data_IF_829140048916
#
_entry.id   IF_829140048916
#
_cell.length_a   1.000
_cell.length_b   1.000
_cell.length_c   1.000
_cell.angle_alpha   90.00
_cell.angle_beta   90.00
_cell.angle_gamma   90.00
#
_symmetry.space_group_name_H-M   'P 1'
#
loop_
_entity.id
_entity.type
_entity.pdbx_description
1 polymer ?
#
# COMPACT_ATOMS: atom_id res chain seq x y z
N UNK A 1 -2.20 -5.29 9.78
CA UNK A 1 -1.93 -5.31 8.15
C UNK A 1 -3.07 -4.40 7.86
N UNK A 2 -2.76 -3.63 6.76
CA UNK A 2 -3.73 -2.42 5.66
C UNK A 2 -3.64 -2.99 4.49
N UNK A 3 -4.44 -3.13 3.11
CA UNK A 3 -4.64 -2.79 2.32
C UNK A 3 -5.87 -1.90 1.49
N UNK A 4 -6.17 -0.75 0.85
CA UNK A 4 -7.32 -0.22 0.42
C UNK A 4 -7.96 -1.31 0.02
N UNK A 5 -9.11 -1.76 -0.71
CA UNK A 5 -10.16 -2.23 -1.69
C UNK A 5 -10.35 -2.00 -2.82
N UNK A 6 -10.76 -0.78 -2.52
CA UNK A 6 -11.31 -0.07 -4.15
C UNK A 6 -10.06 0.38 -4.97
N UNK A 7 -10.65 1.08 -6.00
CA UNK A 7 -9.77 1.24 -6.61
C UNK A 7 -10.18 2.45 -7.70
N UNK A 8 -9.09 3.07 -8.09
CA UNK A 8 -9.60 4.71 -9.01
C UNK A 8 -10.78 4.63 -9.83
N UNK A 9 -12.24 4.92 -9.92
CA UNK A 9 -13.12 4.79 -10.50
C UNK A 9 -12.93 5.26 -12.04
N UNK A 10 -11.59 5.77 -12.66
CA UNK A 10 -11.81 6.48 -13.99
C UNK A 10 -9.77 6.39 -14.04
N UNK A 11 -9.70 5.93 -15.01
CA UNK A 11 -8.29 6.17 -15.37
C UNK A 11 -7.50 7.35 -16.26
N UNK A 12 -7.76 8.17 -15.24
CA UNK A 12 -7.38 9.84 -15.46
C UNK A 12 -5.98 9.96 -15.57
N UNK A 13 -4.97 8.86 -15.75
CA UNK A 13 -3.56 9.16 -15.56
C UNK A 13 -3.08 8.31 -17.10
N UNK A 14 -4.50 7.71 -17.93
CA UNK A 14 -4.26 6.95 -19.31
C UNK A 14 -3.14 7.87 -19.92
N UNK A 15 -2.15 7.52 -21.15
CA UNK A 15 -1.67 8.22 -22.09
C UNK A 15 -2.36 9.17 -22.94
N UNK A 16 -3.67 7.67 -23.27
CA UNK A 16 -4.86 8.42 -24.25
C UNK A 16 -5.87 9.10 -23.42
N UNK A 17 -6.43 10.28 -23.61
CA UNK A 17 -6.81 11.12 -22.98
C UNK A 17 -8.67 10.41 -23.19
N UNK A 18 -8.72 9.94 -23.92
CA UNK A 18 -9.97 9.11 -24.02
C UNK A 18 -10.55 7.91 -23.62
N UNK A 19 -9.83 7.26 -22.42
CA UNK A 19 -9.65 6.67 -21.90
C UNK A 19 -10.09 7.28 -20.29
N UNK A 20 -9.93 8.36 -19.83
CA UNK A 20 -9.62 9.44 -18.82
C UNK A 20 -11.08 9.53 -17.91
N UNK A 21 -12.10 8.75 -18.81
CA UNK A 21 -13.45 8.39 -17.96
C UNK A 21 -13.48 6.80 -18.00
N UNK A 22 -12.79 5.82 -18.59
CA UNK A 22 -12.97 4.82 -18.46
C UNK A 22 -12.89 4.33 -16.87
N UNK A 23 -13.32 3.14 -16.84
CA UNK A 23 -13.41 2.20 -15.06
C UNK A 23 -11.91 1.54 -15.43
N UNK A 24 -11.37 1.60 -14.44
CA UNK A 24 -9.92 0.63 -14.34
C UNK A 24 -10.17 -0.74 -13.19
N UNK A 25 -9.60 -1.74 -13.58
CA UNK A 25 -9.33 -2.84 -12.94
C UNK A 25 -9.03 -2.67 -11.24
N UNK A 26 -8.05 -2.58 -11.48
CA UNK A 26 -7.23 -1.81 -10.19
C UNK A 26 -6.49 -3.09 -9.66
N UNK A 27 -5.82 -3.85 -10.52
CA UNK A 27 -5.33 -5.32 -10.15
C UNK A 27 -3.99 -4.84 -9.28
N UNK A 28 -3.12 -4.34 -9.50
CA UNK A 28 -2.10 -3.68 -8.77
C UNK A 28 -2.37 -2.63 -7.85
N UNK A 29 -3.32 -1.43 -8.20
CA UNK A 29 -3.95 -0.71 -7.11
C UNK A 29 -5.71 -1.35 -6.51
N UNK A 30 -5.26 -1.22 -5.74
CA UNK A 30 -5.87 -1.71 -4.19
C UNK A 30 -5.73 -3.59 -4.34
N UNK A 31 -6.23 -4.58 -5.61
CA UNK A 31 -6.28 -5.37 -5.42
C UNK A 31 -4.86 -6.34 -4.95
N UNK A 32 -3.85 -6.16 -5.19
CA UNK A 32 -2.84 -6.22 -4.88
C UNK A 32 -2.41 -6.70 -3.52
N UNK A 33 -2.70 -5.38 -2.76
CA UNK A 33 -2.51 -5.43 -1.04
C UNK A 33 -3.57 -6.33 -0.74
N UNK A 34 -5.02 -6.56 -1.24
CA UNK A 34 -5.92 -7.29 -0.74
C UNK A 34 -5.48 -8.80 -0.72
N UNK A 35 -4.88 -9.14 -2.14
CA UNK A 35 -4.52 -10.43 -2.39
C UNK A 35 -3.36 -11.11 -1.94
N UNK A 36 -2.28 -10.22 -1.21
CA UNK A 36 -1.40 -10.50 -0.19
C UNK A 36 -1.89 -11.01 1.30
N UNK A 37 -2.74 -9.83 1.48
CA UNK A 37 -3.19 -10.19 3.07
C UNK A 37 -4.17 -11.48 2.98
N UNK A 38 -5.08 -11.64 1.97
CA UNK A 38 -6.22 -13.11 2.13
C UNK A 38 -4.65 -14.14 2.68
N UNK A 39 -3.55 -14.37 1.27
CA UNK A 39 -2.60 -14.89 1.71
C UNK A 39 -1.90 -15.29 2.97
N UNK A 40 -1.57 -13.95 3.26
CA UNK A 40 -1.02 -13.84 4.72
C UNK A 40 -1.95 -14.91 5.63
N UNK A 41 -3.32 -14.42 5.74
CA UNK A 41 -4.16 -14.52 6.75
C UNK A 41 -4.70 -16.24 6.76
N UNK A 42 -4.70 -16.89 5.22
CA UNK A 42 -4.32 -18.77 5.23
C UNK A 42 -3.36 -18.66 6.15
N UNK A 43 -2.20 -17.87 6.12
CA UNK A 43 -0.56 -18.85 6.44
C UNK A 43 -0.94 -18.81 7.77
N UNK A 44 -1.37 -17.47 8.30
CA UNK A 44 -1.60 -17.06 9.67
C UNK A 44 -1.97 -18.04 10.43
N UNK A 45 -3.32 -18.35 9.76
CA UNK A 45 -3.99 -19.63 9.91
C UNK A 45 -3.56 -20.93 10.60
N UNK A 46 -2.69 -21.47 9.25
CA UNK A 46 -2.04 -22.57 9.57
C UNK A 46 -1.03 -22.55 10.41
N UNK A 47 -0.47 -21.61 10.99
CA UNK A 47 0.73 -21.26 11.88
C UNK A 47 -0.03 -20.27 12.62
N UNK A 48 -0.43 -20.00 13.79
CA UNK A 48 -0.87 -18.92 14.42
C UNK A 48 0.73 -18.61 15.18
N UNK A 49 1.14 -17.12 15.04
CA UNK A 49 2.19 -16.48 15.80
C UNK A 49 1.21 -16.37 17.03
N UNK A 50 2.41 -16.23 18.06
CA UNK A 50 2.79 -15.45 19.15
C UNK A 50 1.76 -14.07 19.47
N UNK A 51 1.65 -13.51 18.45
CA UNK A 51 1.17 -12.13 18.11
C UNK A 51 -0.21 -11.86 17.71
N UNK A 52 -1.25 -11.49 17.99
CA UNK A 52 -2.31 -10.92 17.54
C UNK A 52 -1.82 -10.35 16.09
N UNK A 53 -2.69 -10.64 15.29
CA UNK A 53 -2.49 -9.79 13.52
C UNK A 53 -4.19 -9.41 13.23
N UNK A 54 -4.20 -7.93 13.25
CA UNK A 54 -5.33 -7.99 12.62
C UNK A 54 -5.07 -7.25 11.25
N UNK A 55 -6.15 -7.62 10.23
CA UNK A 55 -5.98 -7.25 8.59
C UNK A 55 -7.18 -6.58 8.97
N UNK A 56 -6.98 -5.04 8.45
CA UNK A 56 -8.10 -4.13 7.68
C UNK A 56 -8.27 -3.93 6.26
N UNK A 57 -9.08 -3.84 5.86
CA UNK A 57 -9.79 -3.51 4.67
C UNK A 57 -10.34 -2.39 4.63
N UNK A 58 -9.26 -1.29 3.86
CA UNK A 58 -9.84 0.54 3.93
C UNK A 58 -10.42 0.80 2.47
N UNK A 59 -11.24 1.30 2.81
CA UNK A 59 -12.29 1.70 1.43
C UNK A 59 -12.37 3.38 0.88
N UNK A 60 -12.27 3.58 -0.05
CA UNK A 60 -12.56 5.16 -0.63
C UNK A 60 -11.01 5.62 -0.29
N UNK A 61 -9.85 4.65 -0.93
CA UNK A 61 -8.48 5.30 -0.63
C UNK A 61 -8.66 6.25 -1.99
N UNK A 62 -8.89 5.91 -2.54
CA UNK A 62 -8.47 6.57 -4.25
C UNK A 62 -9.56 7.29 -5.01
N UNK A 63 -10.43 7.55 -4.20
CA UNK A 63 -11.51 8.66 -4.73
C UNK A 63 -11.20 9.86 -4.52
N UNK A 64 -9.87 10.33 -4.26
CA UNK A 64 -9.38 11.53 -4.01
C UNK A 64 -9.33 12.62 -5.38
N UNK A 65 -9.14 13.70 -5.13
CA UNK A 65 -8.97 14.67 -6.11
C UNK A 65 -7.39 15.04 -6.39
N UNK A 66 -7.15 15.31 -7.52
CA UNK A 66 -5.74 15.93 -7.72
C UNK A 66 -5.30 17.44 -7.65
N UNK A 67 -6.34 18.20 -6.93
CA UNK A 67 -6.25 19.46 -6.43
C UNK A 67 -5.76 19.81 -4.89
N UNK A 68 -4.07 20.39 -5.20
CA UNK A 68 -2.83 20.20 -4.52
C UNK A 68 -3.49 20.56 -3.02
N UNK A 69 -5.02 21.66 -2.46
CA UNK A 69 -5.23 22.02 -1.57
C UNK A 69 -6.23 21.23 -0.95
N UNK A 70 -6.04 19.63 -1.20
CA UNK A 70 -7.70 18.93 -0.68
C UNK A 70 -6.77 17.33 -0.30
N UNK A 71 -5.62 18.05 0.24
CA UNK A 71 -5.21 15.69 0.75
C UNK A 71 -6.07 15.42 2.00
N UNK A 72 -6.96 15.80 1.88
CA UNK A 72 -7.99 15.00 3.32
C UNK A 72 -9.09 14.08 1.93
N UNK A 73 -9.30 14.98 0.89
CA UNK A 73 -9.96 14.01 -0.62
C UNK A 73 -9.77 12.30 -0.74
N UNK A 74 -8.30 11.74 -0.07
CA UNK A 74 -8.09 10.33 -0.41
C UNK A 74 -7.87 9.80 1.04
N UNK A 75 -7.75 8.65 0.86
CA UNK A 75 -7.70 7.89 1.91
C UNK A 75 -9.10 7.86 3.31
N UNK A 76 -10.36 8.23 2.43
CA UNK A 76 -11.52 8.29 3.20
C UNK A 76 -11.64 7.23 4.25
N UNK A 77 -11.39 5.64 4.22
CA UNK A 77 -11.29 5.04 4.60
C UNK A 77 -10.47 4.89 6.18
N UNK A 78 -9.42 5.43 5.98
CA UNK A 78 -8.07 5.10 6.73
C UNK A 78 -8.86 5.80 7.83
N UNK A 79 -9.15 7.40 7.21
CA UNK A 79 -9.22 8.74 7.93
C UNK A 79 -10.50 8.30 9.11
N UNK A 80 -11.76 7.68 8.42
CA UNK A 80 -12.76 7.11 9.21
C UNK A 80 -12.50 6.09 10.47
N UNK A 81 -11.90 4.89 9.81
CA UNK A 81 -10.91 4.08 10.64
C UNK A 81 -10.31 4.82 12.03
N UNK A 82 -9.51 5.25 11.44
CA UNK A 82 -8.85 6.18 12.33
C UNK A 82 -8.90 6.93 13.35
N UNK A 83 -10.47 7.47 13.71
CA UNK A 83 -11.10 8.45 14.36
C UNK A 83 -12.32 7.39 15.02
N UNK A 84 -12.79 5.83 14.51
CA UNK A 84 -13.75 5.56 14.97
C UNK A 84 -13.30 3.95 14.71
N UNK A 85 -12.15 3.71 15.74
CA UNK A 85 -11.66 2.19 15.58
C UNK A 85 -12.78 0.90 15.57
N UNK A 86 -12.26 0.10 15.24
CA UNK A 86 -13.40 -1.44 15.38
C UNK A 86 -13.43 -1.85 16.66
N UNK A 87 -12.68 -1.55 17.45
CA UNK A 87 -12.48 -1.68 18.86
C UNK A 87 -12.68 -0.46 19.94
N UNK A 88 -13.11 -0.24 20.76
CA UNK A 88 -12.41 0.79 21.40
C UNK A 88 -11.63 0.93 22.58
N UNK A 89 -10.85 2.03 22.05
CA UNK A 89 -9.33 1.38 22.85
C UNK A 89 -8.42 0.88 22.01
N UNK A 90 -9.05 0.76 20.50
CA UNK A 90 -7.87 -0.12 19.88
C UNK A 90 -6.20 0.47 20.40
N UNK A 91 -5.54 -0.71 20.14
CA UNK A 91 -3.82 -0.30 20.36
C UNK A 91 -3.28 -0.96 19.40
N UNK A 92 -2.20 -0.76 18.45
CA UNK A 92 -1.50 -2.01 17.50
C UNK A 92 -0.15 -1.24 18.05
N UNK A 93 0.60 -2.55 18.31
CA UNK A 93 1.92 -2.65 18.11
C UNK A 93 2.83 -1.17 17.19
N UNK A 94 2.46 -2.03 15.94
CA UNK A 94 2.96 -0.68 14.69
C UNK A 94 1.35 -1.32 13.58
N UNK A 95 1.10 -0.65 12.17
CA UNK A 95 0.97 -0.97 11.04
C UNK A 95 1.88 -1.07 9.94
N UNK A 96 1.17 -2.09 8.64
CA UNK A 96 1.87 -2.18 7.53
C UNK A 96 1.15 -1.98 6.74
N UNK A 97 0.76 -1.07 6.10
CA UNK A 97 -0.07 -0.64 4.81
C UNK A 97 0.86 -1.30 3.62
N UNK A 98 0.02 -2.30 2.89
CA UNK A 98 0.13 -3.03 1.49
C UNK A 98 -0.31 -2.31 0.41
N UNK A 99 0.18 -1.24 -0.45
CA UNK A 99 -0.45 -0.39 -1.89
C UNK A 99 0.78 -0.89 -3.19
N UNK A 100 -0.13 -1.32 -4.10
CA UNK A 100 0.86 -1.68 -5.21
C UNK A 100 1.85 -2.62 -5.35
N UNK A 101 1.48 -3.39 -4.57
CA UNK A 101 2.53 -4.73 -4.22
C UNK A 101 2.37 -5.95 -5.22
N UNK A 102 1.82 -5.47 -6.71
CA UNK A 102 1.82 -6.58 -7.00
C UNK A 102 2.41 -6.81 -8.57
N UNK A 103 2.98 -5.55 -8.88
CA UNK A 103 3.45 -4.66 -10.37
C UNK A 103 4.27 -5.81 -10.87
N UNK A 104 4.50 -5.77 -12.31
CA UNK A 104 6.15 -6.02 -12.76
C UNK A 104 6.91 -5.03 -12.47
N UNK A 105 8.19 -5.46 -12.91
CA UNK A 105 9.78 -4.07 -12.94
C UNK A 105 9.18 -3.08 -11.44
N UNK A 106 8.72 -3.46 -10.50
CA UNK A 106 8.69 -2.68 -9.21
C UNK A 106 9.65 -2.66 -8.49
N UNK A 107 9.91 -1.79 -7.56
CA UNK A 107 10.90 -1.56 -6.60
C UNK A 107 10.34 -1.11 -5.51
N UNK A 108 10.72 -1.35 -4.33
CA UNK A 108 10.12 -0.75 -3.08
C UNK A 108 11.23 0.13 -2.59
N UNK A 109 10.89 1.41 -2.11
CA UNK A 109 11.67 2.80 -1.74
C UNK A 109 11.33 3.17 -0.24
N UNK A 110 11.81 3.59 0.50
CA UNK A 110 11.71 4.10 1.97
C UNK A 110 10.73 5.29 1.76
N UNK A 111 9.45 5.30 2.18
CA UNK A 111 8.56 6.32 2.08
C UNK A 111 8.33 7.16 2.75
N UNK A 112 8.44 8.46 2.58
CA UNK A 112 9.21 9.22 3.39
C UNK A 112 8.31 9.75 4.85
N UNK A 113 6.88 9.64 4.93
CA UNK A 113 5.75 9.79 6.10
C UNK A 113 6.57 8.07 6.97
N UNK A 114 6.97 7.12 6.42
CA UNK A 114 6.99 5.89 7.10
C UNK A 114 8.66 5.93 7.77
N UNK A 115 9.50 6.80 7.01
CA UNK A 115 10.79 6.96 7.49
C UNK A 115 10.82 7.84 8.43
N UNK A 116 9.64 8.92 8.86
CA UNK A 116 9.30 9.99 9.53
C UNK A 116 8.58 9.15 11.06
N UNK A 117 7.60 8.71 10.76
CA UNK A 117 6.68 8.09 11.95
C UNK A 117 7.48 6.93 12.45
N UNK A 118 7.82 6.06 11.61
CA UNK A 118 8.34 4.70 12.13
C UNK A 118 9.47 4.08 10.66
N UNK A 119 10.47 4.92 11.33
CA UNK A 119 11.59 4.42 11.32
C UNK A 119 12.52 3.24 11.34
N UNK A 120 12.12 3.13 13.18
CA UNK A 120 12.54 1.85 13.12
C UNK A 120 11.57 0.22 12.65
N UNK A 121 10.41 0.04 12.12
CA UNK A 121 9.99 -0.66 11.17
C UNK A 121 10.39 -0.59 10.19
N UNK A 122 10.43 0.23 9.52
CA UNK A 122 10.75 0.32 7.77
C UNK A 122 11.99 -0.42 7.73
N UNK A 123 12.98 0.27 8.97
CA UNK A 123 14.57 -0.34 8.86
C UNK A 123 14.29 -2.11 8.86
N UNK A 124 13.70 -2.57 10.20
CA UNK A 124 13.52 -3.76 10.19
C UNK A 124 12.84 -4.63 8.92
N UNK A 125 11.77 -4.14 8.07
CA UNK A 125 10.94 -4.60 6.65
C UNK A 125 12.22 -4.84 5.83
N UNK A 126 13.00 -3.78 5.45
CA UNK A 126 14.01 -3.96 4.88
C UNK A 126 15.48 -4.56 5.06
N UNK A 127 15.43 -4.99 6.32
CA UNK A 127 16.32 -5.65 6.98
C UNK A 127 15.76 -7.12 6.42
N UNK A 128 14.66 -7.22 6.96
CA UNK A 128 14.27 -8.78 6.67
C UNK A 128 14.04 -9.52 5.18
N UNK A 129 13.35 -8.43 4.07
CA UNK A 129 13.58 -7.87 2.96
C UNK A 129 15.12 -8.88 2.07
N UNK A 130 15.81 -7.82 2.97
CA UNK A 130 17.40 -7.84 2.55
C UNK A 130 17.68 -9.34 2.88
N UNK A 131 17.19 -10.01 3.91
CA UNK A 131 18.02 -11.34 4.62
C UNK A 131 16.96 -12.28 3.88
N UNK A 132 16.09 -12.17 3.48
CA UNK A 132 15.82 -13.29 2.49
C UNK A 132 15.77 -13.35 0.78
N UNK A 133 16.82 -12.57 0.27
CA UNK A 133 16.92 -12.07 -0.68
C UNK A 133 16.72 -11.26 -1.70
N UNK A 134 15.49 -10.02 -1.09
CA UNK A 134 15.12 -9.42 -2.06
C UNK A 134 15.24 -7.97 -2.07
N UNK A 135 16.81 -8.08 -1.44
CA UNK A 135 17.75 -6.88 -1.32
C UNK A 135 17.55 -6.02 -2.78
N UNK A 136 17.18 -6.71 -4.00
CA UNK A 136 17.33 -5.67 -5.30
C UNK A 136 15.90 -5.05 -5.56
N UNK A 137 14.82 -5.76 -4.50
CA UNK A 137 13.55 -5.08 -5.13
C UNK A 137 13.44 -4.07 -3.88
N UNK A 138 13.95 -4.25 -2.62
CA UNK A 138 13.35 -3.20 -1.19
C UNK A 138 14.83 -2.62 -1.18
N UNK A 139 14.98 -1.08 -1.61
CA UNK A 139 15.92 -0.77 -2.10
C UNK A 139 16.19 0.46 -0.93
N UNK A 140 17.11 0.59 -0.37
CA UNK A 140 17.39 1.59 0.83
C UNK A 140 17.60 2.75 0.28
N UNK A 141 17.00 3.56 -0.19
CA UNK A 141 16.93 4.60 -0.57
C UNK A 141 16.00 5.39 -0.27
N UNK A 142 15.74 6.92 -0.22
CA UNK A 142 14.12 7.62 -0.01
C UNK A 142 13.40 7.83 -1.26
N UNK A 143 12.23 7.12 -0.93
CA UNK A 143 11.02 7.52 -2.32
C UNK A 143 10.09 8.18 -2.27
N UNK A 144 10.73 9.62 -1.55
CA UNK A 144 9.70 10.93 -1.75
C UNK A 144 8.34 10.46 -0.02
N UNK A 145 7.38 11.30 0.09
CA UNK A 145 6.63 11.20 0.23
C UNK A 145 5.13 11.10 0.00
N UNK A 146 3.95 10.51 0.06
CA UNK A 146 2.45 9.93 -0.67
C UNK A 146 2.12 9.93 0.34
N UNK A 147 0.30 10.90 0.16
CA UNK A 147 -0.60 10.75 0.84
C UNK A 147 -1.33 9.74 0.41
N UNK A 148 -1.34 8.53 0.94
CA UNK A 148 -2.11 7.65 1.48
C UNK A 148 -2.45 7.06 2.73
N UNK A 149 -3.27 6.04 2.79
CA UNK A 149 -3.75 5.30 4.12
C UNK A 149 -3.26 5.00 5.69
N UNK A 150 -1.72 4.96 5.71
CA UNK A 150 -0.94 4.87 6.52
C UNK A 150 -0.28 6.05 7.12
N UNK A 151 -0.46 7.72 6.47
CA UNK A 151 -0.11 8.99 6.35
C UNK A 151 -1.56 8.94 7.93
N UNK A 152 -2.53 9.15 6.87
CA UNK A 152 -3.93 9.48 7.88
C UNK A 152 -4.15 8.69 9.26
N UNK A 153 -3.52 7.22 8.96
CA UNK A 153 -3.34 6.44 10.65
C UNK A 153 -2.03 6.70 11.31
N UNK A 154 -1.16 7.32 10.77
CA UNK A 154 -0.33 8.02 11.67
C UNK A 154 -0.59 9.08 12.58
N UNK A 155 -1.38 10.18 11.30
CA UNK A 155 -1.81 11.07 12.07
C UNK A 155 -3.26 11.63 13.00
N UNK A 156 -3.85 10.12 12.78
CA UNK A 156 -5.37 10.29 13.54
C UNK A 156 -5.24 9.23 14.79
N UNK A 157 -4.92 7.61 14.54
CA UNK A 157 -4.98 6.82 15.05
C UNK A 157 -3.47 7.11 16.27
N UNK A 158 -2.39 7.51 15.29
CA UNK A 158 -1.25 7.71 16.31
C UNK A 158 -0.34 6.16 16.59
N UNK A 159 -0.65 5.65 15.36
CA UNK A 159 -0.75 3.74 15.50
C UNK A 159 0.99 4.20 14.45
N UNK A 160 1.96 3.56 14.87
CA UNK A 160 3.39 4.24 13.96
C UNK A 160 3.30 2.50 12.95
N UNK A 161 2.89 3.73 11.73
CA UNK A 161 2.36 2.62 10.13
C UNK A 161 3.24 3.15 8.95
N UNK A 162 3.85 2.36 8.74
CA UNK A 162 5.05 2.32 7.58
C UNK A 162 3.95 1.68 5.66
N UNK A 163 4.11 2.05 4.96
CA UNK A 163 3.83 1.28 3.47
C UNK A 163 4.40 0.83 2.70
N UNK A 164 4.65 -0.26 2.16
CA UNK A 164 5.16 -1.20 1.22
C UNK A 164 4.43 -0.47 -0.01
N UNK A 165 5.18 0.45 -0.56
CA UNK A 165 4.68 1.29 -2.00
C UNK A 165 5.03 0.59 -3.19
N UNK A 166 4.90 0.26 -4.15
CA UNK A 166 5.39 0.15 -5.24
C UNK A 166 5.79 1.23 -6.18
N UNK A 167 7.06 1.86 -6.45
CA UNK A 167 7.48 2.49 -7.09
C UNK A 167 8.35 2.02 -8.64
N UNK A 168 8.08 2.84 -9.42
CA UNK A 168 9.04 2.72 -10.99
C UNK A 168 10.42 2.92 -10.65
N UNK A 169 11.61 1.98 -10.69
CA UNK A 169 12.87 2.42 -11.01
C UNK A 169 13.74 2.94 -11.29
N UNK A 170 12.51 3.98 -11.92
CA UNK A 170 13.56 5.08 -13.03
C UNK A 170 12.78 6.79 -11.82
N UNK A 171 11.95 6.26 -11.25
CA UNK A 171 11.08 7.25 -9.71
C UNK A 171 9.50 7.30 -10.16
N UNK A 172 9.17 8.05 -9.89
CA UNK A 172 7.57 7.77 -9.23
C UNK A 172 6.46 6.87 -9.40
N UNK A 173 5.56 6.94 -9.40
CA UNK A 173 4.54 5.55 -9.52
C UNK A 173 4.43 4.53 -10.81
N UNK A 174 4.50 3.50 -10.89
CA UNK A 174 4.04 2.75 -11.90
C UNK A 174 3.50 2.95 -13.15
N UNK A 175 4.00 2.59 -14.11
CA UNK A 175 3.42 3.17 -15.28
C UNK A 175 1.96 2.84 -15.99
N UNK A 176 1.24 1.58 -14.90
CA UNK A 176 0.00 1.12 -15.36
C UNK A 176 -0.91 1.98 -13.95
N UNK A 177 -0.19 2.69 -13.14
CA UNK A 177 -0.86 3.53 -11.90
C UNK A 177 -1.68 4.38 -12.86
N UNK A 178 -3.35 3.92 -12.14
CA UNK A 178 -4.39 5.00 -12.71
C UNK A 178 -4.61 4.92 -14.12
N UNK A 179 -4.50 3.74 -14.83
CA UNK A 179 -4.80 3.65 -16.29
C UNK A 179 -5.57 2.72 -16.59
N UNK A 180 -5.56 1.96 -17.73
CA UNK A 180 -6.51 0.79 -17.92
C UNK A 180 -6.00 0.01 -18.21
N UNK A 181 -3.94 0.32 -18.13
CA UNK A 181 -3.32 -1.15 -18.03
C UNK A 181 -3.07 -1.64 -16.65
N UNK A 182 -3.91 -1.11 -15.74
CA UNK A 182 -3.88 -1.76 -14.33
C UNK A 182 -4.73 -2.70 -14.12
N UNK A 183 -3.92 -3.93 -14.95
CA UNK A 183 -4.92 -5.30 -14.87
C UNK A 183 -4.15 -6.37 -14.58
N UNK A 184 -4.77 -7.83 -14.71
CA UNK A 184 -4.19 -9.20 -14.25
C UNK A 184 -2.63 -8.95 -14.91
N UNK A 185 -2.59 -8.64 -16.50
CA UNK A 185 -1.60 -9.03 -17.24
C UNK A 185 -0.06 -8.21 -16.73
N UNK A 186 -0.54 -7.32 -16.27
CA UNK A 186 0.95 -6.40 -15.60
C UNK A 186 1.31 -7.11 -14.05
N UNK A 187 0.53 -7.98 -13.57
CA UNK A 187 1.07 -8.57 -12.26
C UNK A 187 1.79 -10.01 -12.05
N UNK A 188 2.97 -9.54 -11.39
CA UNK A 188 4.29 -10.56 -11.22
C UNK A 188 3.88 -11.68 -9.64
N UNK A 189 4.37 -12.28 -9.87
CA UNK A 189 3.90 -13.44 -8.77
C UNK A 189 5.54 -13.23 -7.96
N UNK A 190 6.40 -13.07 -8.62
CA UNK A 190 7.65 -12.76 -7.30
C UNK A 190 7.86 -11.43 -7.07
N UNK A 191 7.06 -10.48 -7.58
CA UNK A 191 6.63 -9.50 -6.60
C UNK A 191 5.65 -9.22 -5.48
N UNK A 192 4.29 -9.90 -5.64
CA UNK A 192 3.64 -10.51 -4.95
C UNK A 192 4.09 -11.37 -4.03
N UNK A 193 4.93 -12.56 -4.09
CA UNK A 193 5.84 -13.15 -3.14
C UNK A 193 6.51 -12.91 -2.92
N UNK A 194 7.56 -12.14 -3.04
CA UNK A 194 8.25 -10.87 -1.83
C UNK A 194 8.09 -9.96 -0.88
N UNK A 195 7.04 -9.79 -0.94
CA UNK A 195 5.75 -8.99 -0.23
C UNK A 195 5.25 -9.91 0.73
N UNK A 196 4.73 -11.32 0.53
CA UNK A 196 3.91 -11.88 1.38
C UNK A 196 4.66 -12.86 2.34
N UNK A 197 6.14 -12.74 1.99
CA UNK A 197 7.48 -13.61 2.80
C UNK A 197 7.95 -12.78 4.01
#
# INVERSE_FOLDING_TARGET
LFAHWDTRPWADNDPDEKNHKTPILGANDGASGVGALLEIARLVNQRQPELGIDIIFLDAEDYGTHDQNNEESWCLGAQYWARNPHVQGYNARFGILLDMVGGENTVFLKESYSERFAPDINKKVWKAAKKLGYGKMFIDEDGGGVTDDHLFINRLARIKTIDILASDPEGGFTPTWHTINDNMEHIDRNTLKAVGQ
#
